data_IF_124891060481
#
_entry.id   IF_124891060481
#
_cell.length_a   1.000
_cell.length_b   1.000
_cell.length_c   1.000
_cell.angle_alpha   90.00
_cell.angle_beta   90.00
_cell.angle_gamma   90.00
#
_symmetry.space_group_name_H-M   'P 1'
#
loop_
_entity.id
_entity.type
_entity.pdbx_description
1 polymer ?
#
# COMPACT_ATOMS: atom_id res chain seq x y z
N UNK A 1 14.45 46.41 16.89
CA UNK A 1 13.67 45.63 16.45
C UNK A 1 13.52 45.41 15.37
N UNK A 2 13.92 45.96 14.52
CA UNK A 2 14.06 45.70 12.73
C UNK A 2 14.37 44.57 12.87
N UNK A 3 15.60 43.73 13.62
CA UNK A 3 15.76 42.05 12.94
C UNK A 3 14.44 41.12 13.93
N UNK A 4 14.25 41.61 14.11
CA UNK A 4 12.54 40.11 14.70
C UNK A 4 11.63 40.18 13.53
N UNK A 5 11.58 41.22 12.65
CA UNK A 5 10.95 40.66 11.32
C UNK A 5 11.41 39.80 10.51
N UNK A 6 12.58 39.85 10.15
CA UNK A 6 13.14 38.53 9.23
C UNK A 6 13.25 37.55 9.58
N UNK A 7 13.47 37.21 11.20
CA UNK A 7 13.01 36.57 11.64
C UNK A 7 11.90 35.54 11.93
N UNK A 8 10.42 36.35 12.41
CA UNK A 8 9.58 35.96 12.31
C UNK A 8 8.65 35.79 10.74
N UNK A 9 9.16 36.30 9.67
CA UNK A 9 8.80 35.95 8.31
C UNK A 9 9.56 34.85 7.73
N UNK A 10 10.86 33.84 8.21
CA UNK A 10 11.39 33.04 8.40
C UNK A 10 10.74 31.84 9.03
N UNK A 11 10.52 32.32 10.48
CA UNK A 11 9.29 30.94 10.82
C UNK A 11 8.29 31.12 10.42
N UNK A 12 7.23 31.50 10.09
CA UNK A 12 6.34 31.94 9.38
C UNK A 12 6.74 30.80 7.77
N UNK A 13 7.33 31.09 7.14
CA UNK A 13 7.84 30.62 5.70
C UNK A 13 7.83 29.20 6.16
N UNK A 14 8.95 28.56 6.91
CA UNK A 14 9.01 27.16 7.30
C UNK A 14 8.12 26.53 8.12
N UNK A 15 7.19 27.32 8.86
CA UNK A 15 6.12 26.14 9.46
C UNK A 15 5.15 26.06 8.31
N UNK A 16 4.94 26.93 7.86
CA UNK A 16 3.71 26.54 6.48
C UNK A 16 4.12 25.80 5.39
N UNK A 17 5.65 25.46 5.45
CA UNK A 17 6.53 24.73 4.30
C UNK A 17 6.60 23.20 5.05
N UNK A 18 6.67 23.06 5.94
CA UNK A 18 6.74 21.82 7.00
C UNK A 18 5.41 21.45 7.17
N UNK A 19 4.19 22.32 7.81
CA UNK A 19 3.37 21.82 7.98
C UNK A 19 2.73 20.86 6.75
N UNK A 20 2.14 21.29 6.09
CA UNK A 20 1.31 21.32 4.44
C UNK A 20 2.01 19.79 4.33
N UNK A 21 2.79 19.59 4.01
CA UNK A 21 3.76 18.06 3.68
C UNK A 21 3.15 17.16 4.23
N UNK A 22 4.01 17.54 5.44
CA UNK A 22 3.64 16.33 6.76
C UNK A 22 1.91 16.31 6.61
N UNK A 23 1.00 16.56 6.58
CA UNK A 23 -0.18 16.49 6.61
C UNK A 23 -0.73 15.65 5.86
N UNK A 24 -0.04 15.71 4.50
CA UNK A 24 -0.26 15.19 2.94
C UNK A 24 -0.27 13.88 3.70
N UNK A 25 0.84 13.67 3.99
CA UNK A 25 1.57 11.81 3.91
C UNK A 25 0.72 11.55 5.09
N UNK A 26 0.60 12.17 5.97
CA UNK A 26 -0.22 11.80 7.36
C UNK A 26 -1.92 11.08 6.57
N UNK A 27 -2.33 11.85 6.35
CA UNK A 27 -3.26 11.70 4.99
C UNK A 27 -3.60 10.64 4.48
N UNK A 28 -2.74 10.58 3.23
CA UNK A 28 -2.36 9.24 2.87
C UNK A 28 -2.44 8.17 3.09
N UNK A 29 -1.62 8.01 4.67
CA UNK A 29 -1.48 6.46 5.06
C UNK A 29 -2.49 6.33 5.86
N UNK A 30 -2.69 7.01 6.63
CA UNK A 30 -4.35 6.80 7.49
C UNK A 30 -5.21 6.58 6.40
N UNK A 31 -5.74 6.84 4.68
CA UNK A 31 -6.81 6.77 3.87
C UNK A 31 -6.36 5.54 3.33
N UNK A 32 -5.33 4.86 3.15
CA UNK A 32 -4.60 3.59 2.87
C UNK A 32 -5.15 3.04 4.41
N UNK A 33 -4.66 2.91 5.25
CA UNK A 33 -4.61 1.80 6.50
C UNK A 33 -6.58 1.90 6.28
N UNK A 34 -7.01 2.76 6.06
CA UNK A 34 -8.59 3.08 6.42
C UNK A 34 -9.54 2.04 5.46
N UNK A 35 -8.83 1.57 4.14
CA UNK A 35 -9.56 0.98 2.95
C UNK A 35 -9.02 -0.05 2.90
N UNK A 36 -8.16 -0.69 4.34
CA UNK A 36 -8.15 -2.56 4.15
C UNK A 36 -9.38 -3.02 4.76
N UNK A 37 -9.34 -4.35 3.36
CA UNK A 37 -10.36 -5.19 3.98
C UNK A 37 -10.03 -6.77 3.97
N UNK A 38 -10.69 -7.34 4.34
CA UNK A 38 -10.46 -8.75 4.74
C UNK A 38 -10.16 -9.33 3.17
N UNK A 39 -9.16 -10.33 3.56
CA UNK A 39 -8.85 -11.52 2.45
C UNK A 39 -7.94 -10.40 1.48
N UNK A 40 -7.35 -8.94 1.68
CA UNK A 40 -6.13 -8.31 1.33
C UNK A 40 -4.77 -9.04 1.54
N UNK A 41 -3.88 -8.79 0.30
CA UNK A 41 -2.75 -9.22 0.66
C UNK A 41 -1.90 -7.93 0.37
N UNK A 42 -0.78 -8.04 2.20
CA UNK A 42 -0.05 -6.66 2.30
C UNK A 42 0.81 -6.89 1.99
N UNK A 43 1.97 -6.20 2.72
CA UNK A 43 3.45 -6.21 3.09
C UNK A 43 3.26 -5.15 4.54
N UNK A 44 3.64 -5.98 5.49
CA UNK A 44 4.08 -4.74 6.41
C UNK A 44 5.29 -3.62 6.45
N UNK A 45 5.28 -2.58 7.70
CA UNK A 45 6.33 -2.06 7.34
C UNK A 45 8.10 -2.79 7.41
N UNK A 46 7.79 -4.36 8.02
CA UNK A 46 8.99 -5.08 8.45
C UNK A 46 8.87 -5.53 7.18
N UNK A 47 8.37 -5.57 5.97
CA UNK A 47 8.48 -7.02 5.23
C UNK A 47 8.41 -7.84 5.14
N UNK A 48 6.92 -8.42 5.72
CA UNK A 48 6.16 -9.35 6.18
C UNK A 48 5.22 -9.32 4.98
N UNK A 49 5.63 -10.48 4.47
CA UNK A 49 4.13 -10.86 3.57
C UNK A 49 2.96 -11.76 4.20
N UNK A 50 1.93 -11.00 4.16
CA UNK A 50 0.57 -12.12 4.53
C UNK A 50 -1.00 -11.43 4.29
N UNK A 51 -1.43 -12.25 4.61
CA UNK A 51 -3.19 -11.60 3.94
C UNK A 51 -3.93 -11.80 5.22
N UNK A 52 -4.44 -10.61 5.11
CA UNK A 52 -5.70 -10.18 6.26
C UNK A 52 -6.80 -10.93 6.22
N UNK A 53 -6.50 -11.59 7.56
CA UNK A 53 -8.16 -12.57 7.93
C UNK A 53 -9.03 -12.23 8.62
N UNK A 54 -8.91 -11.08 9.60
CA UNK A 54 -9.75 -10.41 10.08
C UNK A 54 -9.51 -8.92 10.44
N UNK A 55 -10.20 -8.05 10.79
CA UNK A 55 -9.88 -6.63 10.90
C UNK A 55 -10.62 -6.37 12.10
N UNK A 56 -9.72 -5.98 13.29
CA UNK A 56 -10.40 -5.35 14.51
C UNK A 56 -10.20 -4.15 14.69
N UNK A 57 -11.06 -3.33 15.89
CA UNK A 57 -10.91 -1.85 15.83
C UNK A 57 -9.59 -1.39 15.88
N UNK A 58 -8.41 -0.96 15.53
CA UNK A 58 -7.12 -0.38 15.63
C UNK A 58 -6.17 -1.80 15.28
N UNK A 59 -6.78 -2.89 15.41
CA UNK A 59 -5.73 -4.64 15.29
C UNK A 59 -6.40 -4.90 13.65
N UNK A 60 -5.28 -5.86 13.17
CA UNK A 60 -5.46 -6.55 12.16
C UNK A 60 -4.73 -7.55 12.42
N UNK A 61 -5.64 -9.29 12.35
CA UNK A 61 -4.86 -10.27 12.49
C UNK A 61 -4.16 -10.85 10.96
N UNK A 62 -3.22 -11.02 10.47
CA UNK A 62 -2.30 -11.67 9.36
C UNK A 62 -2.26 -12.75 9.20
N UNK A 63 -2.41 -13.72 8.40
CA UNK A 63 -1.94 -15.06 8.41
C UNK A 63 -0.63 -15.06 7.04
N UNK A 64 0.14 -15.84 8.25
CA UNK A 64 2.17 -15.24 7.22
C UNK A 64 1.99 -17.22 7.25
N UNK A 65 1.92 -17.75 6.33
CA UNK A 65 1.97 -18.93 5.97
C UNK A 65 1.62 -19.85 6.92
N UNK A 66 0.75 -19.81 7.79
CA UNK A 66 0.14 -20.84 8.15
C UNK A 66 0.16 -20.70 10.07
N UNK A 67 0.72 -19.44 10.32
CA UNK A 67 1.18 -18.24 11.57
C UNK A 67 -0.20 -17.33 11.64
N UNK A 68 -0.89 -17.21 12.45
CA UNK A 68 -1.90 -16.02 12.48
C UNK A 68 -1.21 -14.86 13.58
N UNK A 69 -1.17 -13.80 13.03
CA UNK A 69 -0.26 -12.84 14.12
C UNK A 69 -1.04 -11.36 14.28
N UNK A 70 -1.29 -10.87 15.14
CA UNK A 70 -2.02 -9.52 16.17
C UNK A 70 -1.04 -8.62 15.17
N UNK A 71 -1.14 -7.44 14.34
CA UNK A 71 -0.41 -6.30 14.40
C UNK A 71 -1.56 -5.11 13.83
N UNK A 72 -0.93 -3.84 14.75
CA UNK A 72 -1.65 -2.54 14.61
C UNK A 72 -1.63 -2.66 12.47
N UNK A 73 -3.13 -1.95 12.45
CA UNK A 73 -3.55 -1.32 11.46
C UNK A 73 -2.46 -0.29 11.02
N UNK A 74 -1.93 0.25 11.93
CA UNK A 74 -0.64 1.09 11.66
C UNK A 74 0.46 0.21 10.44
N UNK A 75 0.57 -1.16 11.04
CA UNK A 75 1.95 -1.88 10.59
C UNK A 75 1.70 -2.05 8.95
N UNK A 76 1.05 -1.79 8.17
CA UNK A 76 0.59 -2.11 6.67
C UNK A 76 1.11 -0.65 6.00
N UNK A 77 1.91 -1.13 5.23
CA UNK A 77 2.71 0.25 4.14
C UNK A 77 2.10 -0.32 2.97
N UNK A 78 1.73 -1.55 2.56
CA UNK A 78 1.24 -1.59 1.01
C UNK A 78 0.58 -2.39 0.88
N UNK A 79 -0.69 -2.19 -0.12
CA UNK A 79 -2.04 -3.73 -0.29
C UNK A 79 -1.29 -3.93 -1.37
N UNK A 80 -0.87 -5.42 -1.62
CA UNK A 80 -0.38 -5.97 -3.01
C UNK A 80 -1.23 -6.44 -4.14
N UNK A 81 -2.84 -6.75 -3.22
CA UNK A 81 -3.91 -7.20 -3.73
C UNK A 81 -4.85 -6.98 -2.73
N UNK A 82 -6.28 -6.29 -3.36
CA UNK A 82 -7.55 -5.55 -2.70
C UNK A 82 -8.36 -6.92 -2.81
N UNK A 83 -8.93 -7.50 -2.26
CA UNK A 83 -10.30 -8.21 -2.62
C UNK A 83 -11.50 -7.54 -2.87
N UNK A 84 -11.16 -6.36 -3.02
CA UNK A 84 -12.42 -5.65 -3.71
C UNK A 84 -12.28 -5.48 -4.93
N UNK A 85 -10.75 -5.67 -5.84
CA UNK A 85 -9.91 -5.33 -6.89
C UNK A 85 -10.21 -6.44 -8.11
N UNK A 86 -10.86 -7.82 -7.14
CA UNK A 86 -10.76 -8.80 -8.30
C UNK A 86 -11.71 -8.79 -9.49
N UNK A 87 -12.75 -7.89 -9.48
CA UNK A 87 -13.50 -7.50 -10.62
C UNK A 87 -12.78 -6.63 -11.64
N UNK A 88 -11.66 -6.16 -11.65
CA UNK A 88 -11.43 -5.39 -13.13
C UNK A 88 -10.16 -5.92 -13.66
N UNK A 89 -9.37 -7.04 -12.99
CA UNK A 89 -7.82 -7.60 -13.71
C UNK A 89 -8.08 -9.02 -14.51
N UNK A 90 -9.04 -8.94 -14.97
CA UNK A 90 -9.12 -10.14 -15.42
C UNK A 90 -9.05 -9.83 -17.56
N UNK A 91 -9.87 -9.01 -17.80
CA UNK A 91 -9.91 -8.36 -18.97
C UNK A 91 -8.59 -8.11 -20.03
N UNK A 92 -7.66 -7.99 -19.88
CA UNK A 92 -6.24 -7.47 -20.20
C UNK A 92 -5.00 -8.90 -20.13
N UNK A 93 -5.54 -9.62 -20.17
CA UNK A 93 -4.55 -10.72 -19.83
C UNK A 93 -4.36 -11.57 -20.73
N UNK A 94 -5.70 -12.07 -21.97
CA UNK A 94 -6.18 -12.79 -22.33
C UNK A 94 -5.49 -12.42 -24.11
N UNK A 95 -4.78 -11.58 -24.67
CA UNK A 95 -4.68 -11.35 -25.68
C UNK A 95 -3.11 -11.89 -26.59
N UNK A 96 -2.05 -12.21 -26.03
CA UNK A 96 -0.92 -11.87 -26.47
C UNK A 96 0.16 -13.04 -26.09
N UNK A 97 -0.69 -14.46 -25.82
CA UNK A 97 0.29 -15.41 -25.63
C UNK A 97 -0.51 -16.55 -26.48
N UNK A 98 -1.07 -16.97 -27.97
CA UNK A 98 -2.24 -18.26 -28.52
C UNK A 98 -2.69 -17.35 -29.95
N UNK A 99 -1.71 -17.58 -30.95
CA UNK A 99 -1.11 -17.98 -31.92
C UNK A 99 0.23 -17.64 -32.37
N UNK A 100 0.65 -18.45 -32.81
CA UNK A 100 1.38 -19.28 -33.96
C UNK A 100 2.01 -20.93 -33.40
N UNK A 101 1.18 -21.32 -33.82
CA UNK A 101 1.14 -22.78 -34.39
C UNK A 101 2.38 -23.33 -34.24
N UNK A 102 2.70 -24.72 -33.58
CA UNK A 102 3.34 -25.83 -33.98
C UNK A 102 3.84 -26.00 -35.00
N UNK A 103 5.00 -26.46 -35.07
CA UNK A 103 5.68 -27.06 -36.20
C UNK A 103 6.81 -27.85 -35.18
N UNK A 104 6.47 -28.97 -34.42
CA UNK A 104 7.15 -30.28 -34.43
C UNK A 104 7.58 -30.75 -35.64
N UNK A 105 9.40 -31.17 -35.74
CA UNK A 105 9.96 -31.92 -34.97
C UNK A 105 11.37 -32.15 -35.88
N UNK A 106 12.29 -33.15 -34.81
CA UNK A 106 13.75 -33.54 -35.26
C UNK A 106 14.46 -33.16 -35.91
N UNK A 107 15.38 -33.34 -35.62
CA UNK A 107 17.27 -34.15 -36.03
C UNK A 107 17.07 -34.72 -37.34
N UNK A 108 17.49 -34.45 -38.39
CA UNK A 108 18.62 -35.44 -38.75
C UNK A 108 19.61 -34.58 -39.72
#
# INVERSE_FOLDING_TARGET
MAMLIPLLLMIVLFYFLLIRPQQKRQKEVTSMQSGLSKGDKIITIGGLHGTVVAIEDGNIVLDCAGSELTFDRNAVRTVLAKADAVEEEVVEAEVEEVTTTEVDTEKK
#
